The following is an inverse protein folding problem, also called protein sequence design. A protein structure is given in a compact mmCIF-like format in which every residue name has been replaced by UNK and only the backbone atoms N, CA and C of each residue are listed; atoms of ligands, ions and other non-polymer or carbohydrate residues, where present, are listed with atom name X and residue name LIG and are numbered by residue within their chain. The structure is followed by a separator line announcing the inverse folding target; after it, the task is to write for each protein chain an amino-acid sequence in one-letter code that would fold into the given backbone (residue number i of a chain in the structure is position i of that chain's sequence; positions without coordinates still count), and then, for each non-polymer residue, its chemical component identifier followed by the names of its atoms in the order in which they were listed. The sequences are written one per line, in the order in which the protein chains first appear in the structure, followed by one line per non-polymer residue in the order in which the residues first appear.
data_IF_141232664502
#
_entry.id   IF_141232664502
#
_cell.length_a   1.000
_cell.length_b   1.000
_cell.length_c   1.000
_cell.angle_alpha   90.00
_cell.angle_beta   90.00
_cell.angle_gamma   90.00
#
_symmetry.space_group_name_H-M   'P 1'
#
loop_
_entity.id
_entity.type
_entity.pdbx_description
1 polymer ?
#
# COMPACT_ATOMS: atom_id res chain seq x y z
N UNK A 1 -9.97 -8.08 -25.86
CA UNK A 1 -9.65 -8.87 -24.72
C UNK A 1 -8.45 -9.02 -23.99
N UNK A 2 -6.88 -8.45 -24.06
CA UNK A 2 -5.91 -8.14 -23.95
C UNK A 2 -5.89 -6.86 -23.17
N UNK A 3 -6.23 -5.84 -23.46
CA UNK A 3 -6.47 -5.01 -23.04
C UNK A 3 -7.31 -4.70 -21.52
N UNK A 4 -8.38 -5.58 -21.68
CA UNK A 4 -8.86 -5.22 -20.55
C UNK A 4 -8.71 -6.09 -19.76
N UNK A 5 -7.59 -6.85 -19.29
CA UNK A 5 -6.91 -8.04 -18.44
C UNK A 5 -5.73 -7.04 -17.95
N UNK A 6 -5.19 -6.25 -18.76
CA UNK A 6 -4.12 -5.37 -17.91
C UNK A 6 -4.79 -4.07 -17.56
N UNK A 7 -6.12 -3.56 -17.86
CA UNK A 7 -6.61 -2.43 -17.21
C UNK A 7 -6.89 -3.17 -15.47
N UNK A 8 -7.31 -4.12 -15.44
CA UNK A 8 -8.09 -5.07 -14.14
C UNK A 8 -7.17 -5.08 -13.70
N UNK A 9 -5.74 -5.63 -14.05
CA UNK A 9 -4.61 -6.15 -13.07
C UNK A 9 -4.18 -4.87 -12.53
N UNK A 10 -4.03 -3.34 -13.46
CA UNK A 10 -3.90 -1.64 -12.91
C UNK A 10 -4.47 -1.41 -11.49
N UNK A 11 -5.82 -1.81 -11.81
CA UNK A 11 -6.64 -1.39 -10.84
C UNK A 11 -6.94 -1.93 -9.50
N UNK A 12 -6.63 -3.55 -9.88
CA UNK A 12 -6.12 -4.19 -8.32
C UNK A 12 -4.94 -4.12 -7.35
N UNK A 13 -3.72 -3.34 -8.39
CA UNK A 13 -2.48 -3.10 -7.74
C UNK A 13 -2.52 -1.52 -7.29
N UNK A 14 -3.60 -0.43 -7.61
CA UNK A 14 -3.59 0.33 -7.19
C UNK A 14 -4.51 0.52 -5.99
N UNK A 15 -5.76 -0.62 -5.84
CA UNK A 15 -6.45 -0.45 -4.95
C UNK A 15 -5.66 -0.83 -3.48
N UNK A 16 -4.90 -2.24 -3.70
CA UNK A 16 -3.96 -2.22 -2.68
C UNK A 16 -3.23 -1.38 -2.45
N UNK A 17 -2.42 -0.79 -3.32
CA UNK A 17 -1.55 0.00 -2.55
C UNK A 17 -1.81 1.98 -2.18
N UNK A 18 -3.41 2.10 -2.37
CA UNK A 18 -4.49 2.65 -1.59
C UNK A 18 -4.34 2.18 0.27
N UNK A 19 -4.25 0.37 -0.28
CA UNK A 19 -4.67 -0.27 1.22
C UNK A 19 -3.82 -0.04 2.12
N UNK A 20 -2.65 0.11 1.82
CA UNK A 20 -1.16 0.25 2.02
C UNK A 20 -1.08 1.92 3.11
N UNK A 21 -1.05 2.73 2.28
CA UNK A 21 -0.99 3.96 2.41
C UNK A 21 -2.19 4.40 3.57
N UNK A 22 -3.43 3.78 3.10
CA UNK A 22 -4.88 4.19 4.48
C UNK A 22 -4.51 3.43 5.76
N UNK A 23 -3.86 2.14 5.60
CA UNK A 23 -3.31 1.31 6.35
C UNK A 23 -2.10 2.29 7.58
N UNK A 24 -1.13 2.65 6.62
CA UNK A 24 -0.03 3.62 7.61
C UNK A 24 -0.71 4.53 7.99
N UNK A 25 -1.36 5.61 7.80
CA UNK A 25 -2.36 6.64 7.71
C UNK A 25 -2.84 6.09 9.18
N UNK A 26 -3.85 5.34 9.31
CA UNK A 26 -4.53 4.85 10.65
C UNK A 26 -3.97 4.44 11.54
N UNK A 27 -2.85 3.96 11.44
CA UNK A 27 -1.56 3.55 12.77
C UNK A 27 -1.38 4.86 13.23
N UNK A 28 -1.04 5.69 12.52
CA UNK A 28 -0.08 7.26 12.30
C UNK A 28 -1.16 8.10 13.78
N UNK A 29 -2.76 7.92 12.96
CA UNK A 29 -4.00 8.48 13.67
C UNK A 29 -3.80 8.15 15.34
N UNK A 30 -3.31 7.08 15.47
CA UNK A 30 -3.51 6.15 16.65
C UNK A 30 -2.24 6.13 17.60
N UNK A 31 -0.79 6.57 17.14
CA UNK A 31 0.30 6.43 17.58
C UNK A 31 0.99 7.97 17.88
N UNK A 32 0.42 8.73 16.89
CA UNK A 32 0.86 10.44 16.53
C UNK A 32 2.19 10.21 15.37
N UNK A 33 2.76 10.93 15.41
CA UNK A 33 3.47 11.33 14.31
C UNK A 33 4.64 10.36 13.95
N UNK A 34 4.74 9.66 12.58
CA UNK A 34 5.81 8.94 12.47
C UNK A 34 6.21 8.88 11.14
N UNK A 35 7.78 9.03 11.64
CA UNK A 35 8.69 9.79 10.01
C UNK A 35 8.65 8.44 9.10
N UNK A 36 8.66 7.34 9.78
CA UNK A 36 8.32 5.79 8.99
C UNK A 36 7.39 5.35 7.85
N UNK A 37 6.14 6.19 8.95
CA UNK A 37 4.64 5.77 8.24
C UNK A 37 4.29 7.00 7.40
N UNK A 38 5.15 8.04 7.67
CA UNK A 38 5.68 9.15 6.09
C UNK A 38 5.47 8.91 5.18
N UNK A 39 7.11 8.15 5.66
CA UNK A 39 8.02 7.65 4.08
C UNK A 39 6.87 6.67 3.42
N UNK A 40 6.88 5.83 4.21
CA UNK A 40 5.80 4.62 3.27
C UNK A 40 4.38 5.21 2.25
N UNK A 41 3.74 6.07 2.84
CA UNK A 41 2.91 6.79 2.79
C UNK A 41 3.24 7.50 1.36
N UNK A 42 3.81 8.39 1.31
CA UNK A 42 4.77 8.62 0.43
C UNK A 42 5.18 7.95 -0.96
N UNK A 43 5.96 7.19 -0.60
CA UNK A 43 6.77 6.49 -1.56
C UNK A 43 5.63 5.07 -2.45
N UNK A 44 4.68 5.28 -1.45
CA UNK A 44 3.33 3.93 -2.22
C UNK A 44 2.81 5.40 -2.96
N UNK A 45 2.59 6.49 -2.37
CA UNK A 45 1.63 7.58 -3.49
C UNK A 45 2.80 7.64 -4.99
N UNK A 46 3.96 7.83 -4.70
CA UNK A 46 4.46 7.96 -6.25
C UNK A 46 4.64 6.74 -6.72
N UNK A 47 4.83 5.47 -6.23
CA UNK A 47 4.14 4.16 -7.06
C UNK A 47 2.76 4.28 -7.80
N UNK A 48 2.02 4.54 -6.99
CA UNK A 48 0.63 5.01 -7.49
C UNK A 48 0.26 5.50 -9.19
N UNK A 49 1.06 7.18 -8.79
CA UNK A 49 0.94 7.95 -9.81
C UNK A 49 1.66 7.33 -10.94
N UNK A 50 2.51 5.75 -11.06
CA UNK A 50 3.50 5.31 -11.97
C UNK A 50 2.43 4.33 -12.91
N UNK A 51 1.42 3.72 -11.98
CA UNK A 51 0.80 2.38 -12.33
C UNK A 51 0.06 2.93 -14.38
N UNK A 52 -0.20 3.69 -14.31
CA UNK A 52 -0.81 4.26 -16.08
C UNK A 52 -0.11 3.64 -16.39
N UNK A 53 1.33 3.90 -16.69
CA UNK A 53 3.09 3.74 -17.54
C UNK A 53 3.27 1.88 -17.13
N UNK A 54 3.40 1.30 -16.65
CA UNK A 54 3.87 0.66 -15.73
C UNK A 54 3.48 -1.00 -16.52
N UNK A 55 4.43 -1.92 -16.89
CA UNK A 55 4.62 -2.75 -17.41
C UNK A 55 3.26 -3.43 -16.52
N UNK A 56 3.15 -5.04 -16.87
CA UNK A 56 2.36 -6.12 -16.54
C UNK A 56 3.37 -6.71 -15.64
N UNK A 57 4.22 -6.88 -15.67
CA UNK A 57 5.93 -7.27 -14.75
C UNK A 57 5.75 -6.03 -12.89
N UNK A 58 5.74 -5.11 -13.46
CA UNK A 58 6.01 -3.93 -12.51
C UNK A 58 5.01 -4.11 -11.95
N UNK A 59 3.30 -4.07 -12.51
CA UNK A 59 2.03 -4.00 -11.90
C UNK A 59 2.11 -5.57 -10.81
N UNK A 60 2.74 -6.61 -11.36
CA UNK A 60 2.82 -7.76 -10.50
C UNK A 60 3.92 -7.75 -9.37
N UNK A 61 5.12 -6.85 -9.57
CA UNK A 61 6.11 -6.27 -8.19
C UNK A 61 5.39 -5.47 -7.70
N UNK A 62 4.47 -4.17 -7.70
CA UNK A 62 4.04 -3.40 -6.96
C UNK A 62 2.73 -4.23 -5.98
N UNK A 63 2.07 -5.34 -6.86
CA UNK A 63 1.11 -5.96 -5.65
C UNK A 63 2.26 -7.05 -4.93
N UNK A 64 2.89 -7.32 -5.42
CA UNK A 64 4.11 -8.66 -4.15
C UNK A 64 4.53 -7.09 -2.84
N UNK A 65 4.81 -6.44 -3.67
CA UNK A 65 5.85 -5.13 -2.47
C UNK A 65 4.22 -4.98 -2.05
N UNK A 66 3.09 -4.40 -2.34
CA UNK A 66 1.70 -4.34 -1.28
C UNK A 66 1.65 -4.99 -0.64
N UNK A 67 1.39 -6.15 -0.97
CA UNK A 67 0.90 -7.46 0.18
C UNK A 67 1.58 -7.58 1.15
N UNK A 68 3.40 -7.55 1.11
CA UNK A 68 4.24 -7.60 2.08
C UNK A 68 4.17 -6.39 3.06
N UNK A 69 4.10 -5.12 2.39
CA UNK A 69 3.65 -3.98 2.80
C UNK A 69 2.67 -4.06 4.33
N UNK A 70 1.65 -4.55 3.53
CA UNK A 70 0.10 -4.44 4.29
C UNK A 70 0.44 -5.90 5.27
N UNK A 71 0.86 -6.80 5.16
CA UNK A 71 1.09 -7.60 6.24
C UNK A 71 1.85 -6.74 7.73
N UNK A 72 3.09 -6.57 7.06
CA UNK A 72 3.88 -5.32 7.92
C UNK A 72 2.97 -4.57 8.68
N UNK A 73 2.18 -3.58 8.25
CA UNK A 73 1.09 -2.82 9.13
C UNK A 73 0.12 -3.14 9.54
N UNK A 74 -0.24 -4.31 9.67
CA UNK A 74 -1.52 -5.08 9.97
C UNK A 74 -1.01 -5.80 11.19
N UNK A 75 0.31 -6.04 11.16
CA UNK A 75 1.14 -6.36 12.24
C UNK A 75 1.22 -5.07 13.79
N UNK A 76 1.84 -4.67 12.52
CA UNK A 76 2.31 -3.13 13.52
C UNK A 76 0.61 -2.47 14.52
N UNK A 77 -0.08 -2.52 13.50
CA UNK A 77 -2.00 -2.12 14.26
C UNK A 77 -2.00 -3.08 15.29
N UNK A 78 -2.00 -4.13 15.33
CA UNK A 78 -2.40 -5.05 16.38
C UNK A 78 -1.24 -4.79 17.44
N UNK A 79 0.13 -4.38 17.16
CA UNK A 79 0.93 -3.92 18.02
C UNK A 79 0.39 -2.51 19.12
N UNK A 80 -0.22 -1.52 18.09
CA UNK A 80 -0.66 -0.63 18.27
C UNK A 80 -1.77 -0.59 19.41
N UNK A 81 -2.44 -1.59 19.37
CA UNK A 81 -3.77 -1.69 19.59
C UNK A 81 -3.87 -2.63 21.36
N UNK A 82 -3.08 -3.12 21.44
CA UNK A 82 -3.02 -3.62 22.66
C UNK A 82 -1.77 -2.96 23.46
N UNK A 83 -1.65 -1.99 23.33
CA UNK A 83 -0.79 -0.68 24.19
C UNK A 83 -2.19 0.05 24.70
N UNK A 84 -3.10 0.19 24.45
CA UNK A 84 -4.91 0.96 24.78
C UNK A 84 -5.39 0.35 25.66
N UNK A 85 -5.16 -1.17 25.89
CA UNK A 85 -5.86 -1.74 26.86
C UNK A 85 -5.58 -1.84 28.29
#
# INVERSE_FOLDING_TARGET
MKGYEATMKKEIAREFAHGVMGTACRIELKKGDSPILQIISKNIYEEICKIPNMTMEEVENLNAISKFMMKTLVELEKYVRIKKS
#
